data_IF_612159647246
#
_entry.id   IF_612159647246
#
_cell.length_a   1.000
_cell.length_b   1.000
_cell.length_c   1.000
_cell.angle_alpha   90.00
_cell.angle_beta   90.00
_cell.angle_gamma   90.00
#
_symmetry.space_group_name_H-M   'P 1'
#
loop_
_entity.id
_entity.type
_entity.pdbx_description
1 polymer ?
#
# COMPACT_ATOMS: atom_id res chain seq x y z
N UNK A 1 -2.54 -20.70 1.94
CA UNK A 1 -0.95 -21.22 1.49
C UNK A 1 -0.46 -21.36 2.72
N UNK A 2 0.93 -21.54 3.24
CA UNK A 2 1.62 -22.13 3.92
C UNK A 2 2.27 -20.99 4.57
N UNK A 3 2.27 -20.45 6.01
CA UNK A 3 3.56 -19.01 6.52
C UNK A 3 4.87 -19.15 5.56
N UNK A 4 5.56 -20.33 6.01
CA UNK A 4 6.70 -20.76 5.62
C UNK A 4 7.07 -20.66 3.69
N UNK A 5 5.82 -21.06 3.04
CA UNK A 5 6.15 -20.29 1.39
C UNK A 5 5.87 -19.10 1.03
N UNK A 6 5.49 -18.23 2.01
CA UNK A 6 5.74 -17.05 2.15
C UNK A 6 6.47 -16.49 2.67
N UNK A 7 7.56 -16.30 3.54
CA UNK A 7 8.62 -16.63 4.07
C UNK A 7 9.89 -16.51 3.19
N UNK A 8 9.88 -17.61 2.72
CA UNK A 8 10.93 -18.28 1.82
C UNK A 8 10.77 -17.35 0.44
N UNK A 9 9.37 -17.34 -0.54
CA UNK A 9 9.26 -16.60 -1.21
C UNK A 9 9.91 -14.98 -1.13
N UNK A 10 9.59 -14.04 0.37
CA UNK A 10 10.62 -13.07 0.50
C UNK A 10 11.83 -13.39 0.54
N UNK A 11 12.36 -13.69 1.08
CA UNK A 11 14.06 -13.99 1.04
C UNK A 11 14.27 -14.83 -0.20
N UNK A 12 13.84 -15.23 -0.89
CA UNK A 12 14.02 -15.79 -2.58
C UNK A 12 14.28 -13.72 -3.10
N UNK A 13 13.13 -13.38 -3.10
CA UNK A 13 12.83 -11.93 -3.50
C UNK A 13 14.19 -10.99 -2.98
N UNK A 14 14.44 -10.78 -2.42
CA UNK A 14 15.66 -10.14 -1.29
C UNK A 14 16.90 -10.72 -2.23
N UNK A 15 17.37 -12.07 -2.33
CA UNK A 15 18.16 -12.38 -3.48
C UNK A 15 18.16 -12.32 -5.33
N UNK A 16 17.47 -12.37 -5.26
CA UNK A 16 16.82 -12.11 -6.40
C UNK A 16 16.77 -10.28 -7.21
N UNK A 17 16.89 -9.64 -6.21
CA UNK A 17 16.94 -8.07 -6.73
C UNK A 17 17.55 -7.62 -7.60
N UNK A 18 19.09 -8.15 -7.58
CA UNK A 18 20.15 -7.49 -8.33
C UNK A 18 20.00 -8.04 -10.19
N UNK A 19 19.25 -9.58 -10.34
CA UNK A 19 19.02 -10.19 -11.69
C UNK A 19 17.75 -9.70 -12.10
N UNK A 20 16.75 -9.32 -11.98
CA UNK A 20 15.38 -8.88 -12.10
C UNK A 20 15.92 -7.94 -13.58
N UNK A 21 16.85 -7.06 -12.98
CA UNK A 21 16.73 -6.04 -14.42
C UNK A 21 17.43 -6.67 -15.06
N UNK A 22 17.73 -7.89 -15.34
CA UNK A 22 18.52 -8.47 -16.69
C UNK A 22 17.81 -9.48 -17.46
N UNK A 23 16.58 -9.93 -16.85
CA UNK A 23 15.14 -11.26 -17.06
C UNK A 23 15.30 -10.97 -18.89
N UNK A 24 15.08 -12.19 -19.09
CA UNK A 24 14.63 -12.01 -20.88
C UNK A 24 13.22 -11.48 -20.76
N UNK A 25 12.32 -10.21 -21.23
CA UNK A 25 11.23 -9.72 -20.99
C UNK A 25 10.49 -10.45 -21.87
N UNK A 26 10.87 -11.45 -22.74
CA UNK A 26 9.98 -12.19 -23.71
C UNK A 26 9.61 -13.42 -23.44
N UNK A 27 10.35 -13.96 -22.34
CA UNK A 27 9.98 -15.36 -21.21
C UNK A 27 8.64 -14.99 -20.39
N UNK A 28 9.53 -13.89 -19.58
CA UNK A 28 9.29 -13.46 -18.29
C UNK A 28 7.49 -13.03 -18.63
N UNK A 29 7.16 -12.16 -19.72
CA UNK A 29 5.66 -11.47 -19.97
C UNK A 29 4.80 -13.05 -19.95
N UNK A 30 4.60 -13.67 -21.10
CA UNK A 30 3.92 -14.60 -21.03
C UNK A 30 4.08 -15.20 -19.59
N UNK A 31 5.19 -15.60 -19.08
CA UNK A 31 5.25 -16.53 -17.72
C UNK A 31 4.42 -15.37 -16.92
N UNK A 32 4.23 -14.37 -16.55
CA UNK A 32 3.77 -13.42 -15.75
C UNK A 32 2.55 -13.56 -15.88
N UNK A 33 2.16 -13.31 -17.00
CA UNK A 33 0.50 -13.66 -17.68
C UNK A 33 0.13 -14.80 -17.60
N UNK A 34 0.81 -15.72 -17.50
CA UNK A 34 0.24 -16.76 -17.42
C UNK A 34 0.24 -17.12 -16.24
N UNK A 35 1.00 -16.91 -14.85
CA UNK A 35 0.77 -17.01 -13.58
C UNK A 35 -0.28 -16.15 -13.12
N UNK A 36 -0.71 -14.90 -13.86
CA UNK A 36 -1.65 -14.13 -13.13
C UNK A 36 -3.38 -14.96 -13.27
N UNK A 37 -3.30 -15.47 -15.19
CA UNK A 37 -4.26 -16.34 -15.22
C UNK A 37 -4.49 -17.65 -14.24
N UNK A 38 -3.91 -18.01 -13.65
CA UNK A 38 -3.54 -19.73 -12.73
C UNK A 38 -3.83 -18.59 -11.56
N UNK A 39 -3.77 -17.73 -11.12
CA UNK A 39 -3.95 -17.47 -9.83
C UNK A 39 -5.46 -17.10 -9.68
N UNK A 40 -6.04 -16.13 -10.85
CA UNK A 40 -7.31 -15.13 -10.85
C UNK A 40 -8.16 -16.84 -10.60
N UNK A 41 -7.86 -18.05 -10.67
CA UNK A 41 -8.99 -19.39 -10.54
C UNK A 41 -8.93 -19.67 -9.18
N UNK A 42 -7.35 -19.25 -8.50
CA UNK A 42 -7.44 -19.47 -6.70
C UNK A 42 -7.96 -18.86 -5.87
N UNK A 43 -8.97 -19.91 -4.94
CA UNK A 43 -9.44 -19.13 -4.03
C UNK A 43 -8.57 -17.97 -3.28
N UNK A 44 -9.12 -16.96 -2.66
CA UNK A 44 -8.39 -16.18 -1.69
C UNK A 44 -8.45 -16.47 -0.75
N UNK A 45 -7.30 -16.82 0.28
CA UNK A 45 -7.20 -17.07 1.92
C UNK A 45 -5.91 -16.48 2.45
N UNK A 46 -5.45 -15.93 1.92
CA UNK A 46 -4.74 -14.67 2.31
C UNK A 46 -5.30 -13.77 3.34
N UNK A 47 -6.45 -13.09 2.96
CA UNK A 47 -7.38 -11.84 4.04
C UNK A 47 -8.02 -11.88 3.86
N UNK A 48 -9.43 -11.59 5.04
CA UNK A 48 -10.85 -12.34 4.98
C UNK A 48 -11.19 -10.79 4.74
N UNK A 49 -10.40 -9.61 4.19
CA UNK A 49 -10.85 -7.91 4.10
C UNK A 49 -11.47 -8.27 2.44
N UNK A 50 -11.53 -9.00 1.57
CA UNK A 50 -11.80 -9.36 0.38
C UNK A 50 -13.55 -9.35 0.86
N UNK A 51 -14.39 -9.99 1.43
CA UNK A 51 -15.64 -10.16 1.84
C UNK A 51 -16.24 -8.95 2.81
N UNK A 52 -15.22 -7.92 3.60
CA UNK A 52 -16.05 -6.86 3.67
C UNK A 52 -15.92 -5.98 2.50
N UNK A 53 -15.21 -6.04 1.76
CA UNK A 53 -15.36 -5.20 0.68
C UNK A 53 -16.79 -5.16 -0.15
N UNK A 54 -16.77 -6.86 -0.52
CA UNK A 54 -18.39 -7.49 -0.88
C UNK A 54 -19.30 -6.88 -0.47
N UNK A 55 -18.89 -6.73 1.07
CA UNK A 55 -20.79 -6.69 2.01
C UNK A 55 -20.83 -4.96 1.83
N UNK A 56 -19.74 -4.23 1.94
CA UNK A 56 -19.68 -2.88 1.60
C UNK A 56 -20.56 -2.83 0.68
N UNK A 57 -19.95 -2.69 -0.54
CA UNK A 57 -20.63 -3.08 -2.23
C UNK A 57 -22.04 -2.98 -1.86
N UNK A 58 -22.57 -4.32 -1.42
CA UNK A 58 -23.55 -4.55 -1.76
C UNK A 58 -24.66 -3.77 -0.45
N UNK A 59 -24.14 -3.08 0.64
CA UNK A 59 -25.07 -2.35 0.92
C UNK A 59 -25.24 -0.82 0.55
N UNK A 60 -23.83 -0.27 -0.21
CA UNK A 60 -23.94 0.50 -1.46
C UNK A 60 -24.97 0.28 -2.23
N UNK A 61 -25.42 -0.85 -3.00
CA UNK A 61 -26.42 -1.10 -3.82
C UNK A 61 -27.87 -1.00 -3.75
N UNK A 62 -27.83 -1.37 -2.33
CA UNK A 62 -29.05 -1.14 -2.15
C UNK A 62 -29.44 0.36 -0.99
N UNK A 63 -28.75 1.13 -1.49
CA UNK A 63 -28.90 2.10 -0.98
C UNK A 63 -28.75 2.54 0.78
N UNK A 64 -28.07 1.83 1.23
CA UNK A 64 -27.54 1.73 2.88
C UNK A 64 -26.34 2.95 2.90
N UNK A 65 -26.05 3.46 3.14
CA UNK A 65 -24.29 3.69 4.23
C UNK A 65 -23.71 3.05 4.29
N UNK A 66 -22.62 2.68 3.87
CA UNK A 66 -21.35 1.18 4.93
C UNK A 66 -20.60 2.23 5.75
N UNK A 67 -21.08 3.98 6.57
CA UNK A 67 -20.39 4.29 7.52
C UNK A 67 -21.11 4.21 8.61
N UNK A 68 -22.29 4.36 8.35
CA UNK A 68 -23.51 4.42 9.45
C UNK A 68 -23.85 3.10 9.85
N UNK A 69 -24.00 1.69 9.16
CA UNK A 69 -24.19 0.45 9.37
C UNK A 69 -23.50 -0.36 9.12
N UNK A 70 -22.98 -1.36 10.10
CA UNK A 70 -22.29 -2.44 10.60
C UNK A 70 -22.82 -3.55 10.06
N UNK A 71 -22.19 -4.59 9.59
CA UNK A 71 -22.45 -6.44 8.90
C UNK A 71 -23.33 -6.87 10.22
N UNK A 72 -23.52 -6.86 11.70
CA UNK A 72 -23.74 -7.44 12.38
C UNK A 72 -25.26 -6.56 13.09
N UNK A 73 -25.24 -5.22 12.50
CA UNK A 73 -26.78 -4.64 12.77
C UNK A 73 -28.28 -5.33 11.59
N UNK A 74 -27.31 -5.88 10.41
CA UNK A 74 -28.45 -5.74 9.32
C UNK A 74 -29.13 -7.36 9.50
N UNK A 75 -28.17 -8.11 10.44
CA UNK A 75 -29.16 -9.34 10.97
C UNK A 75 -29.56 -10.70 9.44
N UNK A 76 -29.24 -10.04 8.31
CA UNK A 76 -28.63 -10.59 7.09
C UNK A 76 -27.55 -11.19 7.10
N UNK A 77 -27.75 -12.79 7.68
CA UNK A 77 -26.56 -13.74 7.58
C UNK A 77 -26.11 -14.41 5.89
N UNK A 78 -25.42 -13.83 5.23
CA UNK A 78 -24.54 -14.55 4.31
C UNK A 78 -23.87 -15.81 4.43
N UNK A 79 -23.23 -16.28 3.26
CA UNK A 79 -23.06 -17.79 3.11
C UNK A 79 -21.38 -17.37 4.05
N UNK A 80 -20.89 -16.18 3.24
CA UNK A 80 -19.14 -15.40 3.66
C UNK A 80 -19.56 -14.13 4.86
N UNK A 81 -20.92 -14.46 5.63
CA UNK A 81 -21.11 -13.38 6.36
C UNK A 81 -20.02 -13.64 7.66
N UNK A 82 -19.71 -14.70 8.09
CA UNK A 82 -18.21 -15.49 8.75
C UNK A 82 -17.01 -14.57 8.97
N UNK A 83 -16.62 -14.64 7.53
CA UNK A 83 -15.31 -14.46 6.65
C UNK A 83 -15.25 -12.80 6.70
N UNK A 84 -16.46 -11.88 7.20
CA UNK A 84 -15.97 -10.31 7.17
C UNK A 84 -15.51 -9.94 8.46
N UNK A 85 -14.31 -9.47 7.96
CA UNK A 85 -13.73 -8.90 9.33
C UNK A 85 -14.28 -7.44 9.62
N UNK A 86 -14.26 -7.37 10.89
CA UNK A 86 -14.68 -5.58 11.66
C UNK A 86 -16.21 -6.10 11.38
N UNK A 87 -17.11 -6.83 11.63
CA UNK A 87 -18.19 -6.97 11.69
C UNK A 87 -19.43 -6.50 12.42
N UNK A 88 -18.60 -5.75 13.85
CA UNK A 88 -19.36 -4.77 14.49
C UNK A 88 -19.08 -3.29 14.42
N UNK A 89 -18.19 -3.28 13.37
CA UNK A 89 -17.60 -2.16 12.82
C UNK A 89 -18.42 -1.23 12.14
N UNK A 90 -18.81 0.32 11.55
CA UNK A 90 -18.86 0.83 10.33
C UNK A 90 -17.50 0.71 9.21
N UNK A 91 -17.53 0.83 8.06
CA UNK A 91 -17.04 0.91 7.46
C UNK A 91 -15.42 2.04 7.57
N UNK A 92 -14.77 1.64 7.36
CA UNK A 92 -13.34 2.57 7.34
C UNK A 92 -12.68 3.33 6.31
N UNK A 93 -12.73 2.59 4.91
CA UNK A 93 -12.83 2.66 3.25
C UNK A 93 -12.99 3.81 2.85
N UNK A 94 -12.62 4.30 2.18
CA UNK A 94 -12.76 5.77 1.72
C UNK A 94 -14.41 5.56 -0.02
N UNK A 95 -14.41 7.26 -0.08
CA UNK A 95 -15.20 6.69 -1.01
C UNK A 95 -15.38 6.16 -2.26
N UNK A 96 -13.82 6.29 -2.72
CA UNK A 96 -13.40 6.14 -3.85
C UNK A 96 -13.87 4.33 -3.95
N UNK A 97 -12.98 3.86 -3.00
CA UNK A 97 -12.64 2.43 -2.22
C UNK A 97 -14.52 1.59 -2.46
N UNK A 98 -15.35 2.20 -1.78
CA UNK A 98 -16.39 2.57 -1.58
C UNK A 98 -17.24 2.01 -3.17
N UNK A 99 -17.00 3.30 -4.26
CA UNK A 99 -17.76 2.91 -5.47
C UNK A 99 -17.16 1.59 -5.98
N UNK A 100 -15.20 1.24 -5.82
CA UNK A 100 -14.49 -0.42 -6.62
C UNK A 100 -15.49 -0.98 -5.91
N UNK A 101 -15.86 -1.38 -4.79
CA UNK A 101 -16.75 -2.57 -4.33
C UNK A 101 -18.18 -2.48 -4.53
N UNK A 102 -18.39 -1.24 -4.88
CA UNK A 102 -20.50 -1.59 -5.97
C UNK A 102 -19.91 -2.09 -7.42
N UNK A 103 -18.92 -1.54 -8.13
CA UNK A 103 -18.46 -2.23 -8.85
C UNK A 103 -18.59 -3.73 -9.01
N UNK A 104 -17.67 -3.78 -8.16
CA UNK A 104 -17.08 -5.29 -8.25
C UNK A 104 -18.63 -6.08 -8.06
N UNK A 105 -19.28 -5.94 -6.93
CA UNK A 105 -20.64 -6.26 -6.46
C UNK A 105 -21.74 -6.51 -7.66
N UNK A 106 -21.95 -4.97 -8.42
CA UNK A 106 -22.33 -5.28 -9.91
C UNK A 106 -21.61 -5.85 -10.72
N UNK A 107 -20.65 -6.59 -10.79
CA UNK A 107 -20.14 -7.12 -11.74
C UNK A 107 -20.57 -8.86 -11.24
N UNK A 108 -20.57 -9.38 -9.97
CA UNK A 108 -20.92 -10.05 -10.06
C UNK A 108 -21.54 -10.50 -7.76
N UNK A 109 -22.81 -10.45 -7.62
CA UNK A 109 -23.35 -10.47 -6.75
C UNK A 109 -22.94 -11.66 -5.79
N UNK A 110 -22.55 -11.23 -4.78
CA UNK A 110 -22.20 -12.32 -3.77
C UNK A 110 -21.29 -13.11 -3.86
N UNK A 111 -20.40 -12.67 -5.12
CA UNK A 111 -19.15 -13.33 -4.96
C UNK A 111 -17.83 -12.66 -5.64
N UNK A 112 -16.75 -12.99 -5.36
CA UNK A 112 -15.04 -12.40 -5.39
C UNK A 112 -14.83 -12.66 -6.65
N UNK A 113 -15.22 -12.95 -8.07
CA UNK A 113 -15.11 -12.66 -9.09
C UNK A 113 -15.05 -10.96 -9.87
N UNK A 114 -15.87 -10.14 -9.49
CA UNK A 114 -16.24 -8.47 -9.83
C UNK A 114 -14.81 -8.12 -9.54
N UNK A 115 -14.44 -8.54 -7.86
CA UNK A 115 -13.46 -7.95 -7.33
C UNK A 115 -11.60 -8.34 -8.14
N UNK A 116 -11.48 -9.95 -8.58
CA UNK A 116 -10.34 -10.32 -8.81
C UNK A 116 -10.78 -9.86 -10.21
N UNK A 117 -11.67 -9.18 -11.09
CA UNK A 117 -11.75 -8.53 -12.18
C UNK A 117 -11.46 -7.41 -12.36
N UNK A 118 -11.61 -6.39 -12.20
CA UNK A 118 -10.93 -5.40 -11.51
C UNK A 118 -9.51 -5.21 -11.31
N UNK A 119 -8.86 -6.16 -10.46
CA UNK A 119 -7.83 -6.25 -9.71
C UNK A 119 -7.53 -6.40 -11.11
N UNK A 120 -7.40 -7.85 -11.60
CA UNK A 120 -6.35 -7.96 -12.95
C UNK A 120 -6.46 -6.79 -13.80
N UNK A 121 -7.61 -6.24 -14.29
CA UNK A 121 -7.73 -5.08 -15.07
C UNK A 121 -6.48 -3.92 -14.78
N UNK A 122 -6.19 -3.65 -13.40
CA UNK A 122 -5.66 -3.05 -12.53
C UNK A 122 -4.85 -3.19 -13.05
N UNK A 123 -4.23 -4.79 -12.29
CA UNK A 123 -2.44 -5.22 -12.68
C UNK A 123 -2.16 -5.02 -13.91
N UNK A 124 -2.68 -5.65 -15.17
CA UNK A 124 -2.62 -5.20 -16.69
C UNK A 124 -2.54 -4.01 -16.89
N UNK A 125 -3.22 -3.00 -16.35
CA UNK A 125 -2.99 -1.24 -16.30
C UNK A 125 -1.33 -1.24 -16.61
N UNK A 126 -0.98 -1.43 -15.25
CA UNK A 126 0.11 -0.93 -14.69
C UNK A 126 1.17 -1.92 -15.81
N UNK A 127 0.96 -3.29 -15.91
CA UNK A 127 1.80 -3.89 -17.06
C UNK A 127 2.14 -2.97 -18.23
N UNK A 128 1.12 -2.39 -18.90
CA UNK A 128 1.34 -1.61 -20.09
C UNK A 128 1.84 -0.35 -20.04
N UNK A 129 1.45 0.29 -18.54
CA UNK A 129 2.75 1.48 -18.21
C UNK A 129 3.88 1.53 -17.79
N UNK A 130 4.31 0.15 -16.97
CA UNK A 130 5.92 -0.11 -17.22
C UNK A 130 5.76 -0.76 -18.54
N UNK A 131 5.82 -0.66 -19.08
CA UNK A 131 6.28 -1.36 -20.86
C UNK A 131 6.84 -0.25 -21.10
N UNK A 132 5.84 0.88 -21.35
CA UNK A 132 5.78 2.21 -21.50
C UNK A 132 6.49 3.13 -20.99
N UNK A 133 7.11 3.28 -19.60
CA UNK A 133 7.72 4.09 -19.00
C UNK A 133 8.60 4.14 -18.06
N UNK A 134 8.70 2.73 -17.43
CA UNK A 134 9.73 1.75 -16.62
C UNK A 134 9.87 0.72 -17.41
N UNK A 135 10.29 0.28 -18.69
CA UNK A 135 10.80 -0.80 -19.12
C UNK A 135 12.06 -1.47 -18.90
N UNK A 136 13.07 -1.36 -18.16
CA UNK A 136 14.23 -1.43 -17.35
C UNK A 136 13.95 -2.03 -16.13
N UNK A 137 12.83 -1.51 -15.65
CA UNK A 137 12.05 -2.51 -14.12
C UNK A 137 11.05 -3.43 -14.07
N UNK A 138 10.43 -3.28 -15.79
CA UNK A 138 9.58 -4.19 -15.43
C UNK A 138 9.52 -5.84 -14.74
N UNK A 139 10.49 -6.05 -15.40
CA UNK A 139 11.12 -7.65 -14.44
C UNK A 139 11.04 -7.65 -12.67
N UNK A 140 11.04 -6.34 -12.27
CA UNK A 140 10.73 -6.09 -10.78
C UNK A 140 9.05 -6.36 -10.72
N UNK A 141 8.44 -6.01 -11.08
CA UNK A 141 7.13 -6.35 -11.13
C UNK A 141 6.18 -7.32 -11.61
N UNK A 142 6.49 -7.80 -13.05
CA UNK A 142 5.92 -9.35 -13.37
C UNK A 142 6.06 -10.50 -12.35
N UNK A 143 7.77 -10.46 -11.28
CA UNK A 143 7.48 -11.74 -10.93
C UNK A 143 7.66 -11.12 -9.30
N UNK A 144 7.27 -10.24 -9.01
CA UNK A 144 7.28 -9.80 -7.37
C UNK A 144 6.27 -10.74 -6.93
N UNK A 145 7.07 -11.46 -5.72
CA UNK A 145 5.78 -11.76 -5.18
C UNK A 145 5.01 -11.10 -4.05
N UNK A 146 5.28 -9.70 -3.85
CA UNK A 146 4.67 -8.93 -3.32
C UNK A 146 3.52 -8.50 -4.22
N UNK A 147 3.74 -8.48 -5.32
CA UNK A 147 2.56 -7.67 -6.01
C UNK A 147 1.72 -9.33 -6.37
N UNK A 148 2.02 -10.23 -6.33
CA UNK A 148 0.90 -11.62 -6.85
C UNK A 148 0.29 -11.96 -5.78
N UNK A 149 1.31 -11.88 -4.45
CA UNK A 149 0.20 -12.30 -3.25
C UNK A 149 -0.60 -11.38 -2.79
N UNK A 150 -0.10 -9.87 -2.41
CA UNK A 150 -1.34 -9.10 -2.30
C UNK A 150 -2.39 -8.52 -3.12
N UNK A 151 -1.95 -8.81 -4.83
CA UNK A 151 -3.44 -8.12 -5.39
C UNK A 151 -3.78 -9.34 -5.68
N UNK A 152 -2.99 -10.87 -6.28
CA UNK A 152 -4.38 -12.13 -6.72
C UNK A 152 -4.63 -13.05 -5.60
N UNK A 153 -3.81 -13.23 -3.93
CA UNK A 153 -4.31 -14.06 -3.36
C UNK A 153 -4.98 -13.04 -2.43
N UNK A 154 -4.71 -12.57 -1.93
CA UNK A 154 -5.19 -10.87 -1.02
C UNK A 154 -6.09 -10.89 -1.67
N UNK A 155 -6.34 -10.21 -2.87
CA UNK A 155 -7.36 -9.05 -2.97
C UNK A 155 -7.60 -7.78 -2.60
N UNK A 156 -6.15 -7.18 -2.46
CA UNK A 156 -6.15 -6.20 -1.41
C UNK A 156 -6.09 -4.83 -2.54
N UNK A 157 -7.12 -3.99 -2.01
CA UNK A 157 -7.84 -2.68 -2.69
C UNK A 157 -6.43 -1.90 -2.83
N UNK A 158 -4.71 -1.89 -2.95
CA UNK A 158 -3.90 -0.97 -2.65
C UNK A 158 -3.26 -1.33 -4.13
N UNK A 159 -4.00 -2.48 -4.64
CA UNK A 159 -3.22 -2.93 -5.97
C UNK A 159 -3.95 -1.82 -6.92
N UNK A 160 -5.15 -0.62 -6.62
CA UNK A 160 -5.96 0.25 -7.70
C UNK A 160 -5.09 1.23 -7.59
N UNK A 161 -3.80 1.31 -6.18
CA UNK A 161 -2.88 2.65 -6.42
C UNK A 161 -1.91 2.36 -6.84
N UNK A 162 -1.88 1.04 -7.33
CA UNK A 162 -0.45 0.69 -8.35
C UNK A 162 -0.06 1.74 -9.74
N UNK A 163 -1.33 1.64 -10.61
CA UNK A 163 -1.53 2.40 -11.87
C UNK A 163 -1.77 3.85 -11.69
N UNK A 164 -2.29 4.57 -10.93
CA UNK A 164 -2.37 5.43 -10.28
C UNK A 164 -1.53 6.37 -9.82
N UNK A 165 -0.67 5.78 -9.15
CA UNK A 165 0.64 5.90 -8.77
C UNK A 165 2.01 6.10 -9.45
N UNK A 166 1.85 5.18 -11.32
CA UNK A 166 2.84 5.36 -11.75
C UNK A 166 2.33 6.33 -13.14
N UNK A 167 1.26 6.41 -13.04
CA UNK A 167 -0.02 7.34 -14.05
C UNK A 167 0.48 8.67 -13.15
N UNK A 168 0.52 9.02 -11.95
CA UNK A 168 0.91 10.19 -11.44
C UNK A 168 2.01 10.79 -11.57
N UNK A 169 3.18 9.88 -10.98
CA UNK A 169 4.76 10.38 -11.74
C UNK A 169 5.15 10.72 -13.29
N UNK A 170 4.56 9.88 -13.95
CA UNK A 170 4.65 9.97 -15.74
C UNK A 170 4.49 11.27 -15.97
N UNK A 171 2.63 11.51 -15.25
CA UNK A 171 1.88 12.98 -15.67
C UNK A 171 2.07 14.37 -15.07
N UNK A 172 2.87 14.34 -13.74
CA UNK A 172 3.01 15.45 -13.11
C UNK A 172 3.97 16.67 -13.67
N UNK A 173 5.24 15.89 -15.01
CA UNK A 173 5.55 17.28 -15.27
C UNK A 173 5.19 17.48 -16.29
N UNK A 174 4.04 16.65 -16.76
CA UNK A 174 3.48 17.23 -18.06
C UNK A 174 1.72 17.53 -18.71
N UNK A 175 1.20 16.67 -17.27
CA UNK A 175 -0.18 16.97 -17.48
C UNK A 175 -0.24 17.35 -16.09
N UNK A 176 -0.45 18.17 -15.80
CA UNK A 176 -0.48 18.86 -13.98
C UNK A 176 -2.03 18.69 -12.90
N UNK A 177 -3.11 18.95 -14.00
CA UNK A 177 -4.16 18.42 -13.63
C UNK A 177 -4.54 17.14 -14.06
N UNK A 178 -3.99 15.85 -14.45
CA UNK A 178 -4.08 14.49 -14.64
C UNK A 178 -3.44 13.70 -13.56
N UNK A 179 -1.98 14.70 -13.06
CA UNK A 179 -1.17 13.95 -12.25
C UNK A 179 -2.05 14.72 -10.87
N UNK A 180 -2.81 15.99 -10.64
CA UNK A 180 -3.54 15.98 -9.40
C UNK A 180 -4.59 14.86 -9.30
N UNK A 181 -5.61 14.50 -10.66
CA UNK A 181 -6.65 13.61 -10.79
C UNK A 181 -6.04 12.43 -9.85
N UNK A 182 -4.94 11.56 -11.01
CA UNK A 182 -4.03 10.41 -10.46
C UNK A 182 -4.13 10.38 -8.88
N UNK A 183 -3.43 11.19 -8.51
CA UNK A 183 -3.14 11.57 -6.74
C UNK A 183 -4.41 11.68 -6.08
N UNK A 184 -5.75 12.31 -6.67
CA UNK A 184 -6.69 12.56 -5.35
C UNK A 184 -7.09 11.27 -5.65
N UNK A 185 -7.38 10.46 -6.43
CA UNK A 185 -8.34 8.82 -6.50
C UNK A 185 -7.29 8.08 -5.79
N UNK A 186 -6.26 7.78 -5.89
CA UNK A 186 -4.98 7.39 -5.16
C UNK A 186 -5.76 7.50 -3.84
N UNK A 187 -5.71 8.91 -3.14
CA UNK A 187 -5.72 8.91 -1.87
C UNK A 187 -7.43 8.68 -1.57
N UNK A 188 -8.42 9.00 -2.37
CA UNK A 188 -9.72 8.20 -1.56
C UNK A 188 -9.80 7.10 -2.08
N UNK A 189 -9.17 5.92 -2.82
CA UNK A 189 -9.52 4.66 -2.72
C UNK A 189 -8.59 4.11 -0.96
N UNK A 190 -7.36 4.85 -0.57
CA UNK A 190 -6.49 4.85 0.42
C UNK A 190 -5.33 6.01 0.67
N UNK A 191 -5.59 6.63 1.69
CA UNK A 191 -4.78 8.11 2.34
C UNK A 191 -3.07 7.49 2.37
N UNK A 192 -2.69 6.43 2.08
CA UNK A 192 -1.52 6.00 2.18
C UNK A 192 -0.44 7.03 0.88
N UNK A 193 -1.15 7.56 0.12
CA UNK A 193 -0.44 8.31 -0.52
C UNK A 193 -0.62 10.17 0.07
N UNK A 194 -1.30 10.03 0.93
CA UNK A 194 -1.40 11.19 1.84
C UNK A 194 0.29 12.11 1.97
N UNK A 195 0.98 11.24 2.52
CA UNK A 195 2.41 11.94 2.90
C UNK A 195 3.13 12.30 1.53
N UNK A 196 2.86 12.23 -0.01
CA UNK A 196 3.40 13.16 -0.93
C UNK A 196 2.65 14.44 -1.40
N UNK A 197 1.71 14.51 -0.98
CA UNK A 197 0.42 14.93 -1.50
C UNK A 197 1.49 17.14 -0.98
N UNK A 198 2.19 17.23 0.19
CA UNK A 198 2.76 18.45 0.24
C UNK A 198 3.67 18.60 -0.95
N UNK A 199 4.52 17.62 -1.18
CA UNK A 199 5.84 17.41 -1.90
C UNK A 199 5.00 18.33 -3.14
N UNK A 200 4.03 17.31 -3.84
CA UNK A 200 3.08 17.79 -4.86
C UNK A 200 2.78 19.46 -5.16
N UNK A 201 2.29 19.46 -4.03
CA UNK A 201 1.38 20.77 -3.88
C UNK A 201 2.70 21.99 -3.74
N UNK A 202 3.93 21.86 -3.37
CA UNK A 202 4.41 22.98 -3.09
C UNK A 202 5.95 23.12 -4.14
N UNK A 203 5.99 21.73 -4.93
CA UNK A 203 7.06 21.95 -6.68
C UNK A 203 6.18 22.32 -7.59
N UNK A 204 4.87 21.97 -7.58
CA UNK A 204 3.85 22.43 -8.58
C UNK A 204 3.13 23.65 -7.82
N UNK A 205 3.81 25.07 -8.03
CA UNK A 205 2.78 26.33 -8.05
C UNK A 205 1.20 26.24 -9.20
N UNK A 206 0.57 25.05 -9.79
CA UNK A 206 -0.36 25.59 -10.51
C UNK A 206 -1.08 25.37 -10.06
N UNK A 207 -2.33 26.18 -9.81
CA UNK A 207 -3.66 26.39 -8.94
C UNK A 207 -4.57 24.78 -9.55
N UNK A 208 -4.19 24.13 -10.36
CA UNK A 208 -4.80 22.73 -10.63
C UNK A 208 -4.26 22.06 -9.81
N UNK A 209 -3.47 22.21 -8.85
CA UNK A 209 -2.76 21.24 -7.79
C UNK A 209 -3.49 21.14 -6.22
N UNK A 210 -4.15 22.04 -6.61
CA UNK A 210 -5.47 22.36 -5.52
C UNK A 210 -6.56 21.55 -5.13
N UNK A 211 -6.29 20.73 -6.39
CA UNK A 211 -7.82 20.20 -6.73
C UNK A 211 -7.62 18.53 -5.51
N UNK A 212 -6.91 17.93 -5.05
CA UNK A 212 -7.00 16.73 -3.95
C UNK A 212 -7.30 17.42 -2.92
N UNK A 213 -6.98 18.90 -2.28
CA UNK A 213 -7.16 19.42 -1.21
C UNK A 213 -8.75 19.87 -1.08
N UNK A 214 -9.14 20.16 -1.91
CA UNK A 214 -10.74 20.44 -2.54
C UNK A 214 -11.72 19.30 -2.66
N UNK A 215 -11.36 18.10 -3.05
CA UNK A 215 -11.93 17.04 -3.21
C UNK A 215 -11.87 16.42 -1.97
N UNK A 216 -10.82 16.54 -1.06
CA UNK A 216 -10.77 16.21 0.07
C UNK A 216 -11.41 16.56 1.12
N UNK A 217 -11.51 18.04 1.32
CA UNK A 217 -12.81 18.99 2.26
C UNK A 217 -14.35 18.78 1.31
N UNK A 218 -14.24 18.21 0.40
CA UNK A 218 -15.31 17.96 0.01
C UNK A 218 -16.05 16.38 0.23
N UNK A 219 -15.14 15.31 1.27
CA UNK A 219 -15.47 14.48 1.87
C UNK A 219 -15.85 14.92 3.57
N UNK A 220 -15.46 16.09 4.00
CA UNK A 220 -15.98 16.62 5.17
C UNK A 220 -17.35 15.88 5.33
N UNK A 221 -18.27 16.11 4.52
CA UNK A 221 -19.83 15.60 4.93
C UNK A 221 -19.90 14.26 4.76
N UNK A 222 -18.92 13.26 4.33
CA UNK A 222 -19.28 11.82 4.59
C UNK A 222 -18.23 11.43 5.92
N UNK A 223 -17.85 12.13 6.68
CA UNK A 223 -17.12 12.10 7.87
C UNK A 223 -17.82 13.16 9.12
N UNK A 224 -19.58 13.37 8.95
CA UNK A 224 -20.17 14.17 9.93
C UNK A 224 -20.16 13.48 10.75
N UNK A 225 -20.14 12.06 11.05
CA UNK A 225 -19.49 11.31 12.48
C UNK A 225 -17.95 10.99 12.23
N UNK A 226 -17.34 11.52 12.93
CA UNK A 226 -15.87 10.90 12.77
C UNK A 226 -15.90 9.28 12.86
N UNK A 227 -15.37 8.56 11.97
CA UNK A 227 -15.27 7.28 12.03
C UNK A 227 -15.13 6.66 12.86
N UNK A 228 -14.95 6.63 14.41
CA UNK A 228 -15.10 5.78 15.35
C UNK A 228 -14.39 4.50 15.29
N UNK A 229 -14.70 3.93 14.50
CA UNK A 229 -13.70 2.94 13.48
C UNK A 229 -12.62 2.99 13.22
N UNK A 230 -12.42 4.29 12.72
CA UNK A 230 -11.07 4.75 11.84
C UNK A 230 -10.36 5.43 12.95
N UNK A 231 -10.75 5.80 13.80
CA UNK A 231 -10.27 6.43 15.09
C UNK A 231 -9.62 5.10 15.74
N UNK A 232 -10.84 4.27 16.14
CA UNK A 232 -10.22 3.37 17.17
C UNK A 232 -9.07 2.60 15.97
N UNK A 233 -9.19 2.44 14.27
CA UNK A 233 -7.87 1.64 14.02
C UNK A 233 -6.58 2.65 14.41
N UNK A 234 -6.88 3.85 13.94
CA UNK A 234 -5.28 4.65 14.02
C UNK A 234 -4.92 4.65 15.57
N UNK A 235 -6.04 4.09 16.77
CA UNK A 235 -5.56 3.99 18.07
C UNK A 235 -4.99 2.55 18.82
N UNK A 236 -5.22 1.70 18.22
CA UNK A 236 -4.78 0.09 18.77
C UNK A 236 -4.37 -0.44 17.47
N UNK A 237 -4.63 -0.58 16.57
CA UNK A 237 -3.72 -1.31 15.31
C UNK A 237 -2.36 -0.74 15.39
N UNK A 238 -1.57 -1.69 15.39
CA UNK A 238 0.22 -2.07 15.49
C UNK A 238 0.36 -3.62 14.78
N UNK A 239 1.00 -3.51 13.72
CA UNK A 239 1.43 -4.33 13.07
C UNK A 239 2.99 -3.84 12.52
N UNK A 240 3.74 -4.88 12.27
CA UNK A 240 5.23 -4.63 11.90
C UNK A 240 5.94 -3.60 12.19
N UNK A 241 5.54 -2.64 13.10
CA UNK A 241 6.30 -1.39 13.29
C UNK A 241 7.60 -1.37 13.37
N UNK A 242 8.21 -0.32 12.62
CA UNK A 242 9.96 -0.89 12.64
C UNK A 242 10.15 0.47 13.91
N UNK A 243 10.43 1.71 14.13
CA UNK A 243 10.66 2.65 14.50
C UNK A 243 10.21 2.99 15.12
N UNK A 244 8.63 3.23 15.44
CA UNK A 244 7.88 2.71 16.28
C UNK A 244 7.81 1.95 17.38
N UNK A 245 8.11 0.55 17.00
CA UNK A 245 8.62 -0.17 18.19
C UNK A 245 9.36 0.26 19.16
N UNK A 246 10.59 0.51 18.62
CA UNK A 246 11.69 1.03 19.23
C UNK A 246 10.95 2.45 20.09
N UNK A 247 10.24 3.30 19.66
CA UNK A 247 9.57 4.30 20.52
C UNK A 247 8.67 3.80 21.75
N UNK A 248 7.82 2.87 21.18
CA UNK A 248 6.78 2.37 22.45
C UNK A 248 7.84 1.71 23.34
N UNK A 249 8.81 1.31 22.83
CA UNK A 249 9.44 0.76 24.51
C UNK A 249 10.24 1.35 25.37
N UNK A 250 10.66 2.74 24.64
CA UNK A 250 11.43 3.55 24.93
C UNK A 250 10.68 4.45 26.08
N UNK A 251 9.43 4.91 25.93
CA UNK A 251 8.26 5.78 26.57
C UNK A 251 7.13 4.76 26.92
N UNK A 252 7.18 3.34 26.74
CA UNK A 252 6.34 2.69 27.24
C UNK A 252 4.45 2.71 26.97
N UNK A 253 4.45 3.57 26.29
CA UNK A 253 3.28 3.87 26.12
C UNK A 253 2.49 4.16 24.68
N UNK A 254 2.06 3.58 24.05
CA UNK A 254 1.76 3.53 23.20
C UNK A 254 0.97 4.58 21.67
N UNK A 255 0.25 5.73 22.80
CA UNK A 255 0.08 6.70 21.84
C UNK A 255 0.94 7.71 22.45
N UNK A 256 1.92 8.25 22.87
CA UNK A 256 2.94 8.87 23.54
C UNK A 256 3.66 8.23 22.10
N UNK A 257 4.31 7.51 21.88
CA UNK A 257 5.01 6.77 20.69
C UNK A 257 4.67 7.24 19.50
N UNK A 258 3.25 7.20 19.38
CA UNK A 258 2.81 7.38 18.14
C UNK A 258 2.94 8.78 17.50
N UNK A 259 2.63 10.00 18.84
CA UNK A 259 3.00 11.25 18.78
C UNK A 259 4.04 11.50 18.54
N UNK A 260 5.50 10.49 19.13
CA UNK A 260 7.24 10.94 19.17
C UNK A 260 7.20 10.82 17.43
N UNK A 261 6.76 9.59 16.90
CA UNK A 261 6.97 8.97 15.70
C UNK A 261 6.09 10.13 14.46
N UNK A 262 5.24 10.68 14.67
CA UNK A 262 4.62 11.37 13.64
C UNK A 262 5.18 13.15 14.15
N UNK A 263 5.47 13.18 14.98
CA UNK A 263 6.74 14.53 15.17
C UNK A 263 7.48 14.49 14.71
N UNK A 264 8.91 13.35 14.94
CA UNK A 264 9.85 12.72 14.31
C UNK A 264 9.97 12.89 12.48
N UNK A 265 8.72 12.25 12.08
CA UNK A 265 8.26 12.67 10.49
C UNK A 265 8.16 13.71 9.94
N UNK A 266 7.21 14.75 11.13
CA UNK A 266 7.19 16.19 10.67
C UNK A 266 8.53 17.10 10.41
N UNK A 267 9.81 16.67 11.78
CA UNK A 267 10.89 17.19 11.96
C UNK A 267 11.94 16.69 10.53
N UNK A 268 11.35 15.44 10.08
CA UNK A 268 12.58 15.29 9.17
C UNK A 268 11.95 15.67 7.79
N UNK A 269 10.88 15.85 7.23
CA UNK A 269 9.81 15.67 6.20
C UNK A 269 10.53 17.23 5.66
N UNK A 270 11.14 18.58 5.98
CA UNK A 270 11.45 19.52 4.80
C UNK A 270 12.72 18.91 4.90
N UNK A 271 13.32 18.25 5.33
CA UNK A 271 15.44 17.63 4.73
C UNK A 271 14.87 17.36 3.33
N UNK A 272 14.10 16.86 3.30
CA UNK A 272 13.54 15.69 2.07
C UNK A 272 12.67 16.24 1.01
N UNK A 273 11.87 17.20 1.26
CA UNK A 273 11.07 17.68 0.08
C UNK A 273 11.41 18.72 -0.77
N UNK A 274 12.66 19.16 -1.09
CA UNK A 274 13.83 19.33 -2.36
C UNK A 274 14.29 18.50 -2.68
N UNK A 275 14.11 17.15 -2.37
CA UNK A 275 15.13 15.98 -3.29
C UNK A 275 14.21 15.45 -4.33
N UNK A 276 15.38 15.34 -5.50
CA UNK A 276 14.18 14.08 -6.26
C UNK A 276 13.53 13.28 -6.25
N UNK A 277 14.13 12.18 -4.92
CA UNK A 277 13.60 11.05 -4.45
C UNK A 277 12.50 11.22 -3.51
N UNK A 278 12.17 12.93 -2.92
CA UNK A 278 11.50 13.33 -2.18
C UNK A 278 10.06 12.36 -1.93
N UNK A 279 9.43 11.67 -3.17
CA UNK A 279 8.07 10.77 -2.67
C UNK A 279 8.43 9.27 -2.32
N UNK A 280 9.03 9.05 -2.77
CA UNK A 280 9.46 7.27 -2.09
C UNK A 280 9.86 7.58 -0.40
N UNK A 281 10.69 9.07 -0.19
CA UNK A 281 11.39 9.29 0.89
C UNK A 281 10.44 9.16 1.89
N UNK A 282 9.43 9.90 1.20
CA UNK A 282 8.18 10.74 2.03
C UNK A 282 7.23 9.24 2.71
N UNK A 283 7.35 8.26 1.36
CA UNK A 283 6.22 7.22 1.95
C UNK A 283 7.14 6.44 2.56
N UNK A 284 8.21 6.07 2.62
CA UNK A 284 9.19 5.04 3.24
C UNK A 284 9.25 5.48 4.67
N UNK A 285 9.83 7.30 5.02
CA UNK A 285 9.90 7.68 6.35
C UNK A 285 8.44 7.16 6.72
N UNK A 286 7.56 8.08 6.55
CA UNK A 286 5.87 7.25 6.98
C UNK A 286 5.94 6.11 6.93
N UNK A 287 6.09 5.05 6.46
CA UNK A 287 6.04 3.37 7.14
C UNK A 287 7.13 3.10 7.98
N UNK A 288 8.67 3.70 7.83
CA UNK A 288 9.25 2.96 9.09
C UNK A 288 8.94 3.76 10.64
N UNK A 289 8.31 4.87 10.39
CA UNK A 289 7.44 5.74 11.72
C UNK A 289 6.70 4.99 11.88
N UNK A 290 5.59 4.41 11.32
CA UNK A 290 3.88 3.84 11.48
C UNK A 290 4.02 3.15 12.40
N UNK A 291 3.08 2.82 12.91
CA UNK A 291 3.06 1.82 13.96
C UNK A 291 1.89 0.40 13.42
N UNK A 292 2.13 0.84 12.58
CA UNK A 292 0.98 -0.46 11.17
C UNK A 292 1.91 -0.15 9.47
N UNK A 293 2.46 -1.72 9.29
CA UNK A 293 3.26 -2.16 8.12
C UNK A 293 2.41 -2.80 7.53
N UNK A 294 1.57 -3.56 7.06
CA UNK A 294 1.27 -4.71 6.14
C UNK A 294 1.70 -4.55 4.62
N UNK A 295 2.28 -5.83 4.15
CA UNK A 295 3.04 -5.55 2.95
C UNK A 295 1.95 -5.05 2.07
N UNK A 296 1.07 -5.37 1.94
CA UNK A 296 0.10 -4.47 0.62
C UNK A 296 0.47 -2.91 0.60
N UNK A 297 0.54 -2.15 1.83
CA UNK A 297 0.73 -1.23 1.89
C UNK A 297 2.06 -0.66 1.49
N UNK A 298 2.98 -1.43 0.91
CA UNK A 298 3.91 -1.13 0.23
C UNK A 298 4.16 -1.10 -1.26
N UNK A 299 2.82 -1.25 -1.54
CA UNK A 299 2.32 -1.73 -3.13
C UNK A 299 2.72 -0.58 -3.95
N UNK A 300 2.23 0.93 -3.71
CA UNK A 300 2.57 2.14 -4.45
C UNK A 300 4.17 2.60 -3.80
N UNK A 301 4.44 2.30 -2.85
CA UNK A 301 6.11 2.44 -2.10
C UNK A 301 7.24 1.61 -3.53
N UNK A 302 6.89 0.61 -3.75
CA UNK A 302 7.58 -0.14 -4.53
C UNK A 302 7.51 0.59 -6.30
N UNK A 303 6.51 1.11 -6.88
CA UNK A 303 6.32 1.36 -7.75
C UNK A 303 7.30 3.19 -7.98
N UNK A 304 6.97 3.74 -6.61
CA UNK A 304 7.95 5.06 -6.54
C UNK A 304 9.63 4.60 -6.28
N UNK A 305 9.78 3.25 -5.54
CA UNK A 305 11.28 2.74 -5.24
C UNK A 305 11.92 2.25 -6.72
N UNK A 306 10.86 1.81 -7.22
CA UNK A 306 11.59 1.53 -8.80
C UNK A 306 11.76 2.78 -9.34
N UNK A 307 11.06 3.59 -9.77
CA UNK A 307 11.18 5.05 -10.96
C UNK A 307 12.77 5.93 -10.10
N UNK A 308 12.93 5.93 -8.82
CA UNK A 308 13.72 6.81 -8.25
C UNK A 308 14.57 5.45 -7.67
N UNK A 309 14.99 4.29 -7.74
CA UNK A 309 15.90 3.48 -7.75
C UNK A 309 16.25 3.53 -6.09
N UNK A 310 15.62 4.14 -5.46
CA UNK A 310 15.96 3.68 -3.93
C UNK A 310 15.83 2.83 -3.02
N UNK A 311 16.87 2.62 -2.00
CA UNK A 311 17.04 1.63 -1.13
C UNK A 311 15.63 0.64 -0.53
N UNK A 312 14.68 1.90 -0.77
CA UNK A 312 13.22 1.41 -0.14
C UNK A 312 12.90 0.10 -0.62
N UNK A 313 13.03 0.30 -1.86
CA UNK A 313 12.56 -1.37 -3.16
C UNK A 313 12.82 -2.66 -2.03
N UNK A 314 13.82 -2.83 -1.09
CA UNK A 314 14.51 -3.40 -0.08
C UNK A 314 12.94 -4.25 1.03
N UNK A 315 12.92 -2.56 1.27
CA UNK A 315 11.61 -2.77 2.42
C UNK A 315 10.35 -3.57 1.93
N UNK A 316 9.86 -2.46 0.54
CA UNK A 316 9.18 -3.88 -0.18
C UNK A 316 8.81 -5.19 -0.24
N UNK A 317 10.64 -5.73 -0.98
CA UNK A 317 10.05 -7.15 -0.68
C UNK A 317 10.87 -8.11 0.61
N UNK A 318 10.89 -7.36 1.82
CA UNK A 318 11.42 -7.99 2.70
C UNK A 318 9.85 -8.11 3.52
N UNK A 319 8.93 -7.08 3.40
CA UNK A 319 8.19 -6.75 4.14
C UNK A 319 7.05 -8.42 4.25
N UNK A 320 7.27 -9.31 3.27
CA UNK A 320 6.88 -10.40 3.01
C UNK A 320 7.02 -11.52 4.45
N UNK A 321 8.63 -10.89 4.65
CA UNK A 321 8.93 -11.61 6.29
C UNK A 321 7.84 -11.84 7.34
N UNK A 322 6.97 -10.80 7.46
CA UNK A 322 6.48 -10.03 7.99
C UNK A 322 5.16 -11.26 8.55
N UNK A 323 5.02 -11.78 7.44
CA UNK A 323 3.80 -12.80 7.58
C UNK A 323 4.43 -14.48 8.40
N UNK A 324 5.71 -14.37 8.87
CA UNK A 324 6.24 -15.12 10.25
C UNK A 324 4.99 -15.12 11.38
N UNK A 325 4.43 -13.65 11.62
CA UNK A 325 3.19 -14.10 12.54
C UNK A 325 2.19 -14.95 12.20
N UNK A 326 2.02 -15.37 10.83
CA UNK A 326 0.65 -16.18 10.31
C UNK A 326 1.26 -17.91 11.32
N UNK A 327 3.04 -18.26 11.47
CA UNK A 327 3.32 -19.27 12.34
C UNK A 327 2.58 -19.08 13.92
N UNK A 328 3.17 -18.72 14.61
CA UNK A 328 1.89 -18.98 16.28
C UNK A 328 0.88 -18.75 15.92
N UNK A 329 0.14 -18.04 15.31
CA UNK A 329 -1.23 -17.26 15.07
C UNK A 329 -1.77 -18.71 14.29
N UNK A 330 -1.64 -19.81 13.64
CA UNK A 330 -2.14 -20.87 13.00
C UNK A 330 -1.75 -22.11 14.06
N UNK A 331 -0.83 -21.89 14.61
CA UNK A 331 -0.41 -22.95 15.39
C UNK A 331 -1.11 -22.89 17.23
N UNK A 332 -0.96 -21.74 17.51
CA UNK A 332 -1.16 -21.18 19.31
C UNK A 332 -2.35 -20.19 18.93
N UNK A 333 -3.17 -19.84 17.79
CA UNK A 333 -3.71 -18.81 18.02
C UNK A 333 -3.65 -17.84 18.56
N UNK A 334 -2.10 -17.63 18.45
CA UNK A 334 -1.56 -15.84 18.86
C UNK A 334 -0.73 -15.50 17.92
N UNK A 335 -1.70 -14.14 17.95
CA UNK A 335 -1.00 -12.87 16.93
C UNK A 335 0.50 -12.70 17.68
N UNK A 336 1.41 -12.96 17.57
CA UNK A 336 2.58 -13.04 17.95
C UNK A 336 3.82 -12.17 17.07
N UNK A 337 4.62 -11.35 17.14
CA UNK A 337 5.61 -10.96 16.20
C UNK A 337 7.19 -11.37 16.93
N UNK A 338 7.77 -12.09 15.61
CA UNK A 338 9.36 -12.14 16.16
C UNK A 338 10.29 -10.70 15.90
N UNK A 339 11.01 -10.28 17.17
CA UNK A 339 11.66 -9.07 16.67
C UNK A 339 13.41 -9.95 16.02
N UNK A 340 13.54 -11.05 15.42
CA UNK A 340 14.47 -11.38 14.99
C UNK A 340 14.26 -11.20 13.43
N UNK A 341 12.82 -11.01 13.05
CA UNK A 341 12.55 -11.38 11.69
C UNK A 341 11.94 -9.41 11.23
N UNK A 342 11.68 -9.13 12.16
CA UNK A 342 11.96 -7.58 12.18
C UNK A 342 13.47 -6.66 12.16
N UNK A 343 14.02 -7.26 12.95
CA UNK A 343 15.16 -7.05 12.13
C UNK A 343 16.05 -7.27 11.45
N UNK A 344 15.16 -8.54 10.97
CA UNK A 344 16.65 -8.88 9.18
C UNK A 344 15.06 -8.02 7.88
N UNK A 345 14.54 -8.01 8.44
CA UNK A 345 13.55 -6.74 7.51
C UNK A 345 13.94 -5.39 7.63
N UNK A 346 14.23 -4.81 8.54
CA UNK A 346 14.41 -3.42 8.62
C UNK A 346 16.10 -3.01 8.99
N UNK A 347 16.75 -3.88 9.54
CA UNK A 347 18.13 -3.21 9.63
C UNK A 347 19.03 -3.22 8.41
N UNK A 348 18.76 -3.86 7.47
CA UNK A 348 19.28 -3.91 5.90
C UNK A 348 18.74 -2.45 5.42
N UNK A 349 17.44 -2.04 5.36
CA UNK A 349 16.76 -0.78 5.10
C UNK A 349 17.80 0.48 5.12
N UNK A 350 17.47 0.23 6.57
CA UNK A 350 18.29 1.34 7.56
C UNK A 350 20.11 1.24 7.12
N UNK A 351 20.62 0.60 6.86
CA UNK A 351 21.96 0.50 6.52
C UNK A 351 22.25 1.44 5.31
N UNK A 352 21.36 0.44 3.89
CA UNK A 352 21.63 1.60 3.03
C UNK A 352 20.69 2.71 2.83
N UNK A 353 19.51 3.18 3.71
CA UNK A 353 19.27 4.66 3.51
C UNK A 353 20.41 5.13 4.13
N UNK A 354 21.24 5.29 4.98
CA UNK A 354 22.11 5.79 5.64
C UNK A 354 23.64 6.16 3.92
N UNK A 355 23.30 5.08 3.58
CA UNK A 355 24.51 5.19 2.30
C UNK A 355 23.76 6.18 1.40
N UNK A 356 22.53 5.81 1.53
CA UNK A 356 22.20 6.21 0.39
C UNK A 356 21.98 8.10 0.82
N UNK A 357 21.52 8.46 1.57
CA UNK A 357 21.73 10.29 2.47
C UNK A 357 23.60 10.59 1.84
N UNK A 358 24.03 9.72 2.56
CA UNK A 358 25.98 10.07 2.62
C UNK A 358 26.65 10.01 1.26
N UNK A 359 26.03 9.34 0.30
CA UNK A 359 26.44 9.39 -1.33
C UNK A 359 26.20 10.66 -1.61
N UNK A 360 24.57 10.90 -1.57
CA UNK A 360 24.17 12.53 -2.00
C UNK A 360 24.93 13.85 -1.81
N UNK A 361 24.86 13.46 -0.40
CA UNK A 361 25.73 14.56 0.45
C UNK A 361 27.10 14.81 -0.12
N UNK A 362 28.09 13.60 -0.64
CA UNK A 362 29.16 13.82 -1.70
C UNK A 362 29.54 14.32 -2.83
N UNK A 363 27.80 14.19 -3.58
CA UNK A 363 27.70 14.76 -4.98
C UNK A 363 27.42 15.86 -4.72
N UNK A 364 26.66 16.04 -4.32
CA UNK A 364 25.99 17.64 -4.01
C UNK A 364 26.97 18.95 -3.78
N UNK A 365 28.35 18.80 -3.21
CA UNK A 365 29.12 20.10 -3.52
C UNK A 365 29.67 20.59 -4.83
N UNK A 366 29.42 19.46 -5.74
CA UNK A 366 29.90 19.53 -7.06
C UNK A 366 28.69 19.87 -7.85
N UNK A 367 27.69 20.29 -7.65
CA UNK A 367 26.04 20.90 -8.91
C UNK A 367 26.27 22.34 -8.11
N UNK A 368 26.30 22.87 -7.02
CA UNK A 368 26.30 24.08 -6.51
C UNK A 368 27.88 25.48 -6.78
N UNK A 369 28.73 24.94 -7.48
CA UNK A 369 29.39 25.80 -8.15
C UNK A 369 28.97 25.45 -9.51
N UNK A 370 28.06 26.59 -10.15
CA UNK A 370 27.78 26.89 -11.58
C UNK A 370 26.51 28.73 -11.37
#
# INVERSE_FOLDING_TARGET
>A
MTPYLLIGLGLISLVSLPVLKRINLRLAIPAAILIRILLFFTTPELSEDPYRYLWDGEQLAKGRSPYQVAPAQIGEKREFYSRIRGQTRPSIYFPLAQLLFLLAYLIQPSGLLGLKFLILISDLITIILMIRFLPDHLGHYLISPLVLIESHLGLHLDTFLIPLSLGFIVMEGRRPLLASLLLTASILIRPTLLPILPIFLLRKRDRKTLLPLLLLLGMIPYFHHPPSAFIAYLRHWEFNGSSYYLMKILVGHSLHARIISYLLYLLIYPIIIDRDDAYPLALGLFFLLSPTVYPWYLLPLLIFSLRYETPLLLLCYGSLLSYAVLIPYWTSGRWEENWVIILLEYLPVYLLMIRHFSLIQRLSPLIWRK
#
